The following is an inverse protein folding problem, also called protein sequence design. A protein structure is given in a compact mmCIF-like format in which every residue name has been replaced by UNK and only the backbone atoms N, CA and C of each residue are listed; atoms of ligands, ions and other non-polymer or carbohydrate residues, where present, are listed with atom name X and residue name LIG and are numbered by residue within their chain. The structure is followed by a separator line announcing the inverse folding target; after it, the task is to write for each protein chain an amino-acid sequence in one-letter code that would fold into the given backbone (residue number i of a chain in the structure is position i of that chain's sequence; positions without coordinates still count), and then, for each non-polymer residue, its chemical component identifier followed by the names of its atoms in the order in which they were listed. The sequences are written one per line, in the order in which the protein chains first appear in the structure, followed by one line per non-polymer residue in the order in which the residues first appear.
data_IF_479558847617
#
_entry.id   IF_479558847617
#
_cell.length_a   1.000
_cell.length_b   1.000
_cell.length_c   1.000
_cell.angle_alpha   90.00
_cell.angle_beta   90.00
_cell.angle_gamma   90.00
#
_symmetry.space_group_name_H-M   'P 1'
#
loop_
_entity.id
_entity.type
_entity.pdbx_description
1 polymer ?
#
# COMPACT_ATOMS: atom_id res chain seq x y z
N UNK A 1 -22.60 9.02 14.05
CA UNK A 1 -23.18 7.90 13.17
C UNK A 1 -22.76 7.08 12.60
N UNK A 2 -21.53 6.82 12.56
CA UNK A 2 -20.51 5.84 11.65
C UNK A 2 -19.85 5.17 12.78
N UNK A 3 -20.21 4.91 14.03
CA UNK A 3 -20.21 3.62 14.66
C UNK A 3 -21.11 3.06 14.78
N UNK A 4 -22.59 3.39 14.77
CA UNK A 4 -23.31 2.28 14.52
C UNK A 4 -23.55 0.97 13.36
N UNK A 5 -22.51 1.34 12.13
CA UNK A 5 -22.56 -0.06 11.24
C UNK A 5 -21.61 -0.54 11.47
N UNK A 6 -20.48 -0.71 11.94
CA UNK A 6 -19.50 -1.66 12.57
C UNK A 6 -19.76 -2.54 13.27
N UNK A 7 -20.78 -2.17 14.41
CA UNK A 7 -21.82 -3.54 15.68
C UNK A 7 -22.52 -4.04 14.92
N UNK A 8 -23.27 -3.74 14.05
CA UNK A 8 -24.61 -4.57 13.15
C UNK A 8 -23.61 -5.73 12.89
N UNK A 9 -22.13 -5.86 12.41
CA UNK A 9 -21.75 -7.09 11.76
C UNK A 9 -21.39 -7.70 12.33
N UNK A 10 -21.18 -7.64 13.39
CA UNK A 10 -21.02 -8.57 14.84
C UNK A 10 -21.61 -8.80 15.95
N UNK A 11 -23.06 -9.94 15.43
CA UNK A 11 -23.74 -10.54 16.66
C UNK A 11 -23.81 -9.93 18.03
N UNK A 12 -24.95 -9.40 18.55
CA UNK A 12 -24.96 -8.46 19.37
C UNK A 12 -25.10 -8.68 20.96
N UNK A 13 -24.73 -10.12 21.17
CA UNK A 13 -24.84 -10.60 23.05
C UNK A 13 -23.66 -11.64 23.00
N UNK A 14 -22.49 -12.15 22.36
CA UNK A 14 -21.67 -12.42 22.66
C UNK A 14 -20.20 -11.38 23.02
N UNK A 15 -20.86 -10.46 22.31
CA UNK A 15 -19.61 -9.71 21.92
C UNK A 15 -18.87 -8.80 23.07
N UNK A 16 -19.58 -8.27 24.15
CA UNK A 16 -19.35 -7.30 24.76
C UNK A 16 -18.26 -8.23 25.98
N UNK A 17 -18.62 -9.41 26.61
CA UNK A 17 -17.79 -10.01 27.33
C UNK A 17 -16.56 -10.09 26.59
N UNK A 18 -16.34 -10.70 25.17
CA UNK A 18 -15.21 -11.22 24.36
C UNK A 18 -13.53 -9.37 24.55
N UNK A 19 -15.12 -8.65 24.00
CA UNK A 19 -14.11 -7.29 23.98
C UNK A 19 -13.10 -6.66 25.13
N UNK A 20 -13.30 -7.26 26.61
CA UNK A 20 -13.15 -7.25 27.84
C UNK A 20 -11.39 -7.93 27.98
N UNK A 21 -11.45 -8.76 27.30
CA UNK A 21 -10.46 -9.63 27.79
C UNK A 21 -8.99 -9.14 26.50
N UNK A 22 -8.33 -8.29 27.10
CA UNK A 22 -7.06 -8.05 26.21
C UNK A 22 -6.01 -8.82 26.08
N UNK A 23 -6.00 -10.07 26.64
CA UNK A 23 -5.51 -11.45 26.44
C UNK A 23 -5.56 -12.17 25.12
N UNK A 24 -7.15 -12.23 25.23
CA UNK A 24 -7.63 -13.07 23.76
C UNK A 24 -7.83 -12.43 23.15
N UNK A 25 -7.34 -12.80 21.32
CA UNK A 25 -7.50 -12.26 20.10
C UNK A 25 -8.67 -12.38 19.85
N UNK A 26 -9.64 -11.39 19.56
CA UNK A 26 -10.95 -11.12 18.80
C UNK A 26 -10.74 -11.59 17.35
N UNK A 27 -11.58 -12.28 16.47
CA UNK A 27 -11.27 -12.32 15.19
C UNK A 27 -12.04 -11.42 14.43
N UNK A 28 -11.69 -10.69 13.19
CA UNK A 28 -11.97 -9.83 12.83
C UNK A 28 -12.60 -9.73 11.57
N UNK A 29 -13.94 -9.57 10.40
CA UNK A 29 -13.43 -10.09 9.27
C UNK A 29 -14.31 -8.94 9.12
N UNK A 30 -13.91 -8.10 7.84
CA UNK A 30 -14.56 -6.70 7.17
C UNK A 30 -14.03 -6.75 5.71
N UNK A 31 -15.16 -6.06 4.68
CA UNK A 31 -14.70 -6.27 3.84
C UNK A 31 -15.77 -4.57 3.10
N UNK A 32 -14.66 -3.31 3.00
CA UNK A 32 -14.91 -2.19 3.00
C UNK A 32 -14.48 -2.23 0.78
N UNK A 33 -15.36 -0.81 0.65
CA UNK A 33 -15.32 -0.28 -0.73
C UNK A 33 -15.52 1.28 -0.25
N UNK A 34 -14.18 2.14 -0.74
CA UNK A 34 -13.94 3.61 -0.83
C UNK A 34 -13.64 4.03 -1.89
N UNK A 35 -14.44 4.77 -2.41
CA UNK A 35 -14.14 5.48 -3.87
C UNK A 35 -14.05 3.72 -4.43
N UNK A 36 -12.83 4.07 -5.55
CA UNK A 36 -12.60 2.73 -6.34
C UNK A 36 -12.00 1.82 -5.77
N UNK A 37 -11.22 1.86 -4.61
CA UNK A 37 -10.42 0.94 -3.79
C UNK A 37 -11.29 -0.17 -2.74
N UNK A 38 -10.87 -1.28 -2.86
CA UNK A 38 -11.62 -2.18 -2.41
C UNK A 38 -10.16 -3.27 -1.38
N UNK A 39 -11.19 -2.97 -0.07
CA UNK A 39 -10.27 -3.82 1.41
C UNK A 39 -11.22 -4.96 1.96
N UNK A 40 -10.04 -6.04 1.68
CA UNK A 40 -11.05 -7.35 2.10
C UNK A 40 -9.85 -7.37 3.33
N UNK A 41 -9.85 -7.92 4.67
CA UNK A 41 -9.57 -8.38 5.52
C UNK A 41 -9.81 -9.57 6.72
N UNK A 42 -8.85 -10.54 7.04
CA UNK A 42 -9.53 -11.37 7.76
C UNK A 42 -8.80 -11.89 8.92
N UNK A 43 -8.87 -12.05 9.83
CA UNK A 43 -7.77 -12.35 10.65
C UNK A 43 -8.13 -11.87 12.47
N UNK A 44 -7.43 -11.40 13.34
CA UNK A 44 -7.09 -11.12 14.57
C UNK A 44 -6.90 -9.75 14.95
N UNK A 45 -7.79 -9.32 15.86
CA UNK A 45 -7.25 -8.16 17.10
C UNK A 45 -7.15 -8.59 18.51
N UNK A 46 -5.48 -7.89 19.12
CA UNK A 46 -5.52 -8.13 20.00
C UNK A 46 -5.67 -6.74 21.25
N UNK A 47 -6.30 -7.07 22.25
CA UNK A 47 -6.77 -5.64 23.07
C UNK A 47 -7.78 -4.79 22.35
N UNK A 48 -8.75 -5.16 21.50
CA UNK A 48 -9.90 -4.64 21.27
C UNK A 48 -10.41 -2.88 21.87
N UNK A 49 -9.87 -3.14 22.80
CA UNK A 49 -10.51 -1.54 23.68
C UNK A 49 -9.16 -0.99 23.30
N UNK A 50 -7.93 -0.99 23.14
CA UNK A 50 -6.99 -0.01 23.29
C UNK A 50 -6.45 -0.82 22.21
N UNK A 51 -6.93 -0.81 20.95
CA UNK A 51 -6.43 -1.66 19.11
C UNK A 51 -4.94 -1.94 19.62
N UNK A 52 -4.72 -2.37 20.22
CA UNK A 52 -3.44 -2.97 20.82
C UNK A 52 -2.04 -3.77 19.88
N UNK A 53 -2.54 -4.71 19.18
CA UNK A 53 -2.44 -5.27 18.07
C UNK A 53 -3.19 -5.99 17.06
N UNK A 54 -2.71 -5.85 15.31
CA UNK A 54 -3.79 -6.55 13.89
C UNK A 54 -2.79 -7.39 13.79
N UNK A 55 -3.47 -8.49 13.15
CA UNK A 55 -2.49 -9.93 13.03
C UNK A 55 -3.61 -10.13 11.54
N UNK A 56 -3.46 -9.47 10.18
CA UNK A 56 -4.82 -9.68 9.45
C UNK A 56 -4.44 -10.53 8.07
N UNK A 57 -5.02 -11.35 7.09
CA UNK A 57 -4.97 -11.07 5.94
C UNK A 57 -5.36 -10.16 5.55
N UNK A 58 -4.81 -9.28 4.55
CA UNK A 58 -5.10 -7.77 4.07
C UNK A 58 -5.48 -8.44 2.10
N UNK A 59 -5.94 -8.13 1.55
CA UNK A 59 -6.67 -7.66 0.26
C UNK A 59 -6.84 -6.52 -0.01
N UNK A 60 -6.15 -5.70 -0.71
CA UNK A 60 -6.35 -4.55 -1.43
C UNK A 60 -6.64 -4.51 -3.22
N UNK A 61 -7.45 -3.77 -3.80
CA UNK A 61 -7.56 -3.41 -4.92
C UNK A 61 -7.86 -2.42 -5.62
N UNK A 62 -7.10 -1.34 -6.34
CA UNK A 62 -7.95 -0.16 -6.62
C UNK A 62 -7.24 0.03 -8.08
N UNK A 63 -7.72 1.41 -8.99
CA UNK A 63 -7.24 2.31 -9.90
C UNK A 63 -6.41 2.85 -9.57
N UNK A 64 -5.59 3.22 -8.34
CA UNK A 64 -4.16 3.71 -7.87
C UNK A 64 -4.09 3.83 -7.07
N UNK A 65 -2.61 3.73 -6.50
CA UNK A 65 -1.61 3.40 -4.94
C UNK A 65 -2.23 5.18 -4.26
N UNK A 66 -1.93 6.33 -5.00
CA UNK A 66 -2.34 7.80 -4.29
C UNK A 66 -3.90 7.62 -3.91
N UNK A 67 -5.15 6.82 -3.86
CA UNK A 67 -6.27 6.76 -4.02
C UNK A 67 -6.64 5.88 -2.43
N UNK A 68 -5.05 5.14 -1.88
CA UNK A 68 -4.91 5.11 -0.61
C UNK A 68 -4.78 5.82 0.64
N UNK A 69 -4.52 6.96 0.40
CA UNK A 69 -4.56 8.36 1.11
C UNK A 69 -5.28 8.25 2.16
N UNK A 70 -6.74 8.31 2.05
CA UNK A 70 -7.78 8.09 3.04
C UNK A 70 -7.85 7.02 3.50
N UNK A 71 -7.59 6.05 3.87
CA UNK A 71 -7.12 5.12 4.55
C UNK A 71 -5.85 4.98 5.16
N UNK A 72 -5.02 5.54 4.36
CA UNK A 72 -3.16 4.97 5.44
C UNK A 72 -2.88 6.06 5.75
N UNK A 73 -3.40 7.45 5.23
CA UNK A 73 -2.51 8.78 5.80
C UNK A 73 -1.24 8.72 5.03
N UNK A 74 -1.19 8.02 4.22
CA UNK A 74 0.70 8.09 3.52
C UNK A 74 0.15 8.67 2.03
N UNK A 75 1.02 9.79 1.88
CA UNK A 75 1.11 10.27 0.18
C UNK A 75 1.43 8.62 -0.76
N UNK A 76 1.51 8.01 -1.41
CA UNK A 76 1.61 7.56 -2.35
C UNK A 76 1.45 7.93 -3.81
N UNK A 77 2.25 7.30 -4.81
CA UNK A 77 2.20 7.70 -6.22
C UNK A 77 1.19 7.19 -6.80
N UNK A 78 0.93 8.29 -7.63
CA UNK A 78 -0.13 7.51 -8.33
C UNK A 78 0.14 6.56 -9.32
N UNK A 79 -0.39 5.39 -9.79
CA UNK A 79 0.21 3.74 -9.99
C UNK A 79 -0.94 3.95 -11.41
N UNK A 80 -0.90 3.00 -11.76
CA UNK A 80 -1.91 1.84 -12.85
C UNK A 80 -2.44 0.92 -11.37
N UNK A 81 -3.67 0.68 -12.14
CA UNK A 81 -4.55 -0.39 -11.39
C UNK A 81 -4.05 -1.38 -10.25
N UNK A 82 -3.94 -1.58 -9.01
CA UNK A 82 -3.63 -2.41 -8.65
C UNK A 82 -3.93 -3.39 -7.83
N UNK A 83 -3.40 -4.53 -7.41
CA UNK A 83 -4.14 -6.13 -6.36
C UNK A 83 -3.07 -6.09 -5.61
N UNK A 84 -3.38 -6.50 -4.65
CA UNK A 84 -2.42 -6.94 -3.29
C UNK A 84 -2.98 -8.40 -2.35
N UNK A 85 -2.49 -9.13 -2.19
CA UNK A 85 -3.04 -10.08 -0.75
C UNK A 85 -1.83 -10.86 -0.22
N UNK A 86 -2.04 -10.24 1.29
CA UNK A 86 -0.66 -10.58 1.76
C UNK A 86 -0.75 -10.51 3.54
N UNK A 87 0.47 -10.64 4.05
CA UNK A 87 0.01 -10.58 5.61
C UNK A 87 0.20 -9.15 6.51
N UNK A 88 -0.99 -8.48 7.27
CA UNK A 88 -0.74 -7.64 7.61
C UNK A 88 -0.27 -7.63 9.50
N UNK A 89 0.54 -6.81 9.81
CA UNK A 89 1.24 -6.99 11.35
C UNK A 89 0.85 -5.89 11.29
N UNK A 90 -0.09 -5.50 12.60
CA UNK A 90 0.32 -3.93 12.78
C UNK A 90 0.21 -3.45 14.46
N UNK A 91 1.12 -3.44 14.90
CA UNK A 91 1.47 -2.42 16.45
C UNK A 91 1.24 -0.94 16.62
N UNK A 92 0.19 -0.64 17.11
CA UNK A 92 -0.19 0.63 17.35
C UNK A 92 0.27 1.28 18.38
N UNK A 93 0.88 0.98 19.62
CA UNK A 93 1.32 1.48 20.68
C UNK A 93 3.06 1.36 21.06
N UNK A 94 3.58 0.98 20.11
CA UNK A 94 5.18 1.12 19.71
C UNK A 94 5.99 2.47 20.45
N UNK A 95 6.74 2.26 21.72
CA UNK A 95 7.08 3.90 21.69
C UNK A 95 8.18 4.46 20.59
N UNK A 96 8.18 4.01 19.44
CA UNK A 96 8.67 4.71 18.43
C UNK A 96 7.77 5.08 17.47
N UNK A 97 6.76 4.98 17.79
CA UNK A 97 5.40 5.22 16.75
C UNK A 97 4.55 3.66 16.31
N UNK A 98 3.40 3.86 16.07
CA UNK A 98 2.89 2.41 15.29
C UNK A 98 3.75 2.09 14.38
N UNK A 99 3.65 0.91 14.43
CA UNK A 99 4.74 0.11 13.23
C UNK A 99 3.20 -1.03 12.47
N UNK A 100 3.64 -0.78 11.22
CA UNK A 100 2.99 -1.54 10.16
C UNK A 100 4.10 -2.47 9.44
N UNK A 101 3.61 -4.03 9.51
CA UNK A 101 4.32 -4.45 8.53
C UNK A 101 3.46 -5.63 7.67
N UNK A 102 3.52 -5.10 6.47
CA UNK A 102 3.05 -5.96 5.00
C UNK A 102 4.10 -6.74 4.62
N UNK A 103 3.96 -8.20 5.26
CA UNK A 103 5.00 -9.11 5.09
C UNK A 103 3.94 -10.40 3.54
N UNK A 104 5.14 -10.94 3.29
CA UNK A 104 5.24 -12.00 1.79
C UNK A 104 3.78 -11.11 1.22
N UNK A 105 3.32 -10.60 0.53
CA UNK A 105 2.50 -10.17 -0.25
C UNK A 105 2.47 -10.62 -1.83
N UNK A 106 1.52 -10.73 -2.36
CA UNK A 106 1.60 -11.51 -3.46
C UNK A 106 1.16 -10.05 -4.45
N UNK A 107 1.18 -9.56 -5.81
CA UNK A 107 0.25 -8.54 -6.07
C UNK A 107 0.42 -8.23 -7.79
N UNK A 108 -0.20 -7.29 -8.60
CA UNK A 108 0.33 -6.99 -9.85
C UNK A 108 -0.37 -5.05 -9.56
N UNK A 109 0.75 -4.69 -9.99
CA UNK A 109 0.15 -3.05 -10.57
C UNK A 109 0.45 -3.09 -12.09
N UNK A 110 -0.19 -1.99 -12.64
CA UNK A 110 -0.46 -2.35 -14.19
C UNK A 110 -0.62 -3.89 -14.67
N UNK A 111 0.62 -4.11 -15.93
CA UNK A 111 0.96 -5.44 -16.08
C UNK A 111 2.27 -6.32 -15.11
N UNK A 112 2.52 -5.37 -14.30
CA UNK A 112 3.99 -5.77 -13.91
C UNK A 112 3.55 -6.75 -12.68
N UNK A 113 4.20 -8.16 -12.16
CA UNK A 113 4.11 -9.04 -11.03
C UNK A 113 5.04 -7.77 -9.59
N UNK A 114 4.65 -7.95 -8.46
CA UNK A 114 5.02 -7.37 -7.22
C UNK A 114 4.83 -8.50 -6.17
N UNK A 115 5.77 -8.90 -5.62
CA UNK A 115 5.98 -9.70 -4.44
C UNK A 115 6.82 -9.26 -3.22
N UNK A 116 6.81 -9.47 -1.53
CA UNK A 116 7.72 -8.60 -1.13
C UNK A 116 7.04 -8.32 0.11
N UNK A 117 7.58 -7.56 1.50
CA UNK A 117 7.17 -7.41 2.48
C UNK A 117 7.83 -5.90 2.75
N UNK A 118 6.98 -5.03 3.30
CA UNK A 118 7.24 -3.46 3.45
C UNK A 118 7.05 -3.62 4.93
N UNK A 119 7.82 -2.72 5.90
CA UNK A 119 7.40 -2.18 7.02
C UNK A 119 7.58 -0.14 7.23
N UNK A 120 6.37 -0.05 7.35
CA UNK A 120 6.17 1.27 7.60
C UNK A 120 6.31 1.90 9.34
N UNK A 121 6.71 2.49 9.68
CA UNK A 121 6.84 3.24 11.03
C UNK A 121 6.57 4.10 11.23
N UNK A 122 5.55 4.87 11.81
CA UNK A 122 4.94 6.06 12.27
C UNK A 122 5.43 7.10 13.28
N UNK A 123 7.24 7.15 12.74
CA UNK A 123 8.00 8.04 13.95
C UNK A 123 7.91 9.12 13.97
N UNK A 124 8.56 9.86 14.61
CA UNK A 124 8.93 11.51 14.97
C UNK A 124 10.76 11.40 14.50
N UNK A 125 11.60 11.59 13.81
CA UNK A 125 10.96 13.40 13.27
C UNK A 125 9.84 13.35 12.37
N UNK A 126 10.19 11.85 11.62
CA UNK A 126 8.90 11.45 10.16
C UNK A 126 8.90 10.16 10.33
N UNK A 127 8.06 9.65 9.47
CA UNK A 127 7.70 8.21 9.43
C UNK A 127 8.79 7.86 8.83
N UNK A 128 8.85 6.41 8.69
CA UNK A 128 9.86 5.55 7.66
C UNK A 128 9.31 4.43 6.89
N UNK A 129 9.58 4.21 5.82
CA UNK A 129 9.29 3.19 4.90
C UNK A 129 10.19 2.43 4.76
N UNK A 130 10.13 0.92 4.85
CA UNK A 130 11.75 0.14 4.35
C UNK A 130 10.90 -1.63 3.91
N UNK A 131 11.59 -1.81 3.02
CA UNK A 131 11.59 -3.35 2.44
C UNK A 131 11.72 -3.53 1.07
N UNK A 132 11.74 -4.92 0.89
CA UNK A 132 12.14 -5.59 -0.16
C UNK A 132 11.15 -5.91 -1.38
N UNK A 133 11.26 -5.90 -2.41
CA UNK A 133 9.95 -5.54 -3.74
C UNK A 133 10.85 -6.36 -4.75
N UNK A 134 10.32 -7.62 -5.19
CA UNK A 134 10.40 -8.64 -5.94
C UNK A 134 9.84 -8.36 -7.02
N UNK A 135 9.93 -8.31 -8.48
CA UNK A 135 9.15 -8.38 -9.74
C UNK A 135 9.67 -9.75 -10.56
N UNK A 136 9.14 -10.82 -11.19
CA UNK A 136 9.61 -11.13 -12.01
C UNK A 136 9.45 -10.82 -13.36
N UNK A 137 8.65 -10.12 -14.22
CA UNK A 137 8.61 -9.32 -15.05
C UNK A 137 7.65 -7.80 -14.76
N UNK A 138 9.04 -6.74 -14.63
CA UNK A 138 8.56 -5.14 -14.30
C UNK A 138 8.33 -4.64 -15.77
N UNK A 139 7.04 -4.17 -16.04
CA UNK A 139 6.99 -3.25 -17.87
C UNK A 139 7.26 -1.57 -16.93
N UNK A 140 8.27 -1.31 -17.60
CA UNK A 140 9.10 0.07 -17.54
C UNK A 140 7.68 1.35 -17.00
N UNK A 141 6.96 0.60 -18.26
CA UNK A 141 5.75 1.97 -18.06
C UNK A 141 4.93 2.33 -16.37
N UNK A 142 4.69 0.95 -15.96
CA UNK A 142 4.24 0.85 -14.62
C UNK A 142 5.27 1.73 -13.29
N UNK A 143 6.77 1.31 -13.39
CA UNK A 143 7.84 1.83 -12.62
C UNK A 143 7.95 3.23 -12.84
N UNK A 144 7.79 4.10 -14.00
CA UNK A 144 8.00 4.97 -14.77
C UNK A 144 7.10 5.83 -13.39
N UNK A 145 5.86 5.44 -13.66
CA UNK A 145 4.39 6.09 -13.02
C UNK A 145 4.82 6.57 -11.00
N UNK A 146 5.31 5.06 -10.41
CA UNK A 146 5.33 4.92 -9.77
C UNK A 146 6.53 5.74 -8.75
N UNK A 147 7.77 6.52 -9.91
CA UNK A 147 9.07 6.86 -9.99
C UNK A 147 8.59 8.56 -10.25
N UNK A 148 7.22 8.80 -10.39
CA UNK A 148 6.58 10.43 -10.82
C UNK A 148 7.35 10.75 -12.29
N UNK A 149 7.67 10.04 -13.04
CA UNK A 149 8.01 10.40 -14.18
C UNK A 149 6.94 9.84 -15.22
N UNK A 150 6.79 10.94 -16.03
CA UNK A 150 5.70 11.35 -17.30
C UNK A 150 6.02 10.33 -17.97
N UNK A 151 5.14 9.21 -18.25
CA UNK A 151 5.14 8.69 -19.44
C UNK A 151 4.80 9.48 -20.65
N UNK A 152 5.99 9.38 -21.93
CA UNK A 152 5.35 9.78 -23.11
C UNK A 152 4.38 9.88 -23.39
N UNK A 153 3.30 8.88 -23.68
CA UNK A 153 1.96 8.98 -23.67
C UNK A 153 1.10 9.76 -22.44
N UNK A 154 1.04 9.92 -21.43
CA UNK A 154 0.84 11.34 -20.58
C UNK A 154 1.12 12.65 -21.03
N UNK A 155 2.37 12.41 -21.24
CA UNK A 155 3.21 13.85 -21.85
C UNK A 155 2.54 14.52 -23.46
N UNK A 156 2.14 13.45 -24.12
CA UNK A 156 1.59 13.86 -25.43
C UNK A 156 0.15 13.55 -25.18
N UNK A 157 -1.09 13.15 -24.48
CA UNK A 157 -2.11 13.53 -24.09
C UNK A 157 -2.23 15.00 -23.61
N UNK A 158 -1.16 15.73 -23.04
CA UNK A 158 -1.52 16.86 -22.20
C UNK A 158 -0.86 17.59 -23.31
N UNK A 159 -0.63 17.77 -24.32
CA UNK A 159 -0.18 18.43 -25.77
C UNK A 159 1.78 18.91 -25.49
N UNK A 160 1.95 18.04 -24.62
CA UNK A 160 3.62 18.34 -24.49
C UNK A 160 4.50 17.73 -26.06
N UNK A 161 5.58 18.06 -26.07
CA UNK A 161 6.62 17.16 -26.77
C UNK A 161 7.23 16.34 -26.34
N UNK A 162 7.56 14.79 -26.70
CA UNK A 162 8.24 13.79 -25.80
C UNK A 162 9.55 14.58 -26.08
N UNK A 163 9.85 14.82 -24.62
CA UNK A 163 11.39 15.35 -24.49
C UNK A 163 12.44 13.74 -24.27
N UNK A 164 12.39 12.54 -24.37
CA UNK A 164 12.82 11.60 -24.42
C UNK A 164 13.77 10.67 -25.32
N UNK A 165 14.91 10.48 -25.84
CA UNK A 165 15.60 10.18 -26.57
C UNK A 165 14.72 9.15 -26.93
N UNK A 166 14.80 8.12 -28.47
CA UNK A 166 14.04 6.97 -28.39
C UNK A 166 15.41 5.62 -27.91
N UNK A 167 16.63 6.12 -27.64
CA UNK A 167 17.31 5.72 -27.82
C UNK A 167 17.68 5.10 -26.03
N UNK A 168 16.89 6.16 -25.20
CA UNK A 168 17.25 5.95 -23.86
C UNK A 168 16.06 5.18 -22.66
N UNK A 169 16.61 3.96 -22.22
CA UNK A 169 15.53 3.26 -21.13
C UNK A 169 15.42 3.68 -20.22
N UNK A 170 16.11 4.77 -19.72
CA UNK A 170 15.07 5.29 -18.56
C UNK A 170 14.66 6.78 -18.62
N UNK A 171 14.10 6.97 -18.16
CA UNK A 171 13.51 8.76 -18.19
C UNK A 171 14.82 9.35 -17.52
N UNK A 172 14.83 10.29 -19.14
CA UNK A 172 15.59 12.00 -18.88
C UNK A 172 15.09 12.97 -18.04
N UNK A 173 13.94 12.89 -17.22
CA UNK A 173 13.24 13.78 -16.32
C UNK A 173 14.00 13.83 -14.78
N UNK A 174 14.01 14.34 -14.39
CA UNK A 174 14.47 14.54 -12.93
C UNK A 174 13.27 13.83 -12.21
N UNK A 175 13.81 12.91 -11.44
CA UNK A 175 12.62 12.21 -9.96
C UNK A 175 11.93 13.46 -9.41
N UNK A 176 10.66 13.67 -9.64
CA UNK A 176 10.05 14.01 -8.45
C UNK A 176 9.87 13.76 -7.01
N UNK A 177 10.92 14.44 -6.40
CA UNK A 177 11.43 13.70 -4.97
C UNK A 177 10.71 14.18 -3.76
N UNK A 178 10.19 15.41 -4.26
CA UNK A 178 9.28 16.56 -3.32
C UNK A 178 8.30 15.79 -2.69
N UNK A 179 7.92 14.54 -2.61
CA UNK A 179 6.38 13.59 -2.30
C UNK A 179 7.03 13.32 -1.36
N UNK A 180 8.77 12.92 -1.37
CA UNK A 180 9.57 11.66 -0.63
C UNK A 180 9.65 12.27 0.73
N UNK A 181 10.07 13.86 0.76
CA UNK A 181 10.63 14.82 1.46
C UNK A 181 9.36 14.63 3.43
N UNK A 182 8.48 14.21 3.21
CA UNK A 182 7.76 13.83 4.86
C UNK A 182 8.06 12.15 5.16
N UNK A 183 8.49 11.75 4.58
CA UNK A 183 9.23 10.52 4.60
C UNK A 183 10.64 10.03 4.78
N UNK A 184 11.26 8.93 5.43
CA UNK A 184 12.18 8.41 4.90
C UNK A 184 11.77 6.89 4.49
N UNK A 185 12.12 6.77 3.19
CA UNK A 185 12.38 5.27 2.64
C UNK A 185 13.34 4.97 2.11
N UNK A 186 13.37 3.40 2.98
CA UNK A 186 14.83 2.42 2.27
C UNK A 186 13.95 1.38 1.52
N UNK A 187 13.61 0.92 0.51
CA UNK A 187 13.14 0.06 -0.08
C UNK A 187 14.30 -0.31 -1.21
N UNK A 188 14.67 -1.69 -0.74
CA UNK A 188 14.81 -2.28 -2.46
C UNK A 188 14.00 -2.96 -3.41
N UNK A 189 14.34 -2.52 -4.40
CA UNK A 189 13.49 -3.16 -6.02
C UNK A 189 14.75 -3.92 -6.66
N UNK A 190 14.05 -5.63 -6.63
CA UNK A 190 14.84 -6.41 -7.78
C UNK A 190 13.89 -6.78 -8.88
N UNK A 191 13.51 -6.59 -10.17
CA UNK A 191 12.99 -6.92 -10.89
C UNK A 191 14.19 -7.69 -11.79
N UNK A 192 13.79 -8.92 -11.98
CA UNK A 192 14.20 -10.50 -12.86
C UNK A 192 14.42 -10.17 -14.43
N UNK A 193 13.26 -9.58 -14.88
CA UNK A 193 13.19 -9.37 -16.30
C UNK A 193 12.58 -7.72 -16.56
N UNK A 194 13.56 -7.15 -16.56
CA UNK A 194 12.10 -5.97 -17.09
C UNK A 194 11.89 -5.64 -19.07
N UNK A 195 10.53 -5.48 -18.91
CA UNK A 195 10.06 -5.17 -20.88
C UNK A 195 9.65 -4.19 -21.00
N UNK A 196 10.47 -4.16 -21.44
CA UNK A 196 10.31 -2.38 -22.54
C UNK A 196 9.13 -2.30 -23.60
N UNK A 197 8.01 -1.99 -23.26
CA UNK A 197 6.62 -1.84 -24.40
C UNK A 197 7.73 -1.40 -25.73
N UNK A 198 8.36 -1.38 -26.67
CA UNK A 198 8.62 -1.08 -27.80
C UNK A 198 8.45 -2.32 -28.99
N UNK A 199 7.39 -1.58 -29.91
CA UNK A 199 7.41 -2.64 -31.14
C UNK A 199 8.42 -3.29 -31.16
#
# INVERSE_FOLDING_TARGET
TREAGLLRALGATRTQLALQDASRPFPLQAQVSIADTKVALAGTLTDPLNLGALDLRLKLAGSSLSNLYPLTGVTLPDSPPYSTDGHLIAKLHEPGGAVFRYEAFNGTIGASDIHGSLTYVAGQPRPKLSGSLLSNQLLFADLASLIGADSNAKQKARGGESKQPADKVLPAEEFKTDRWRDMAADVECTGKSLVHSGK
#
